data_IF_962178789265
#
_entry.id   IF_962178789265
#
_cell.length_a   1.000
_cell.length_b   1.000
_cell.length_c   1.000
_cell.angle_alpha   90.00
_cell.angle_beta   90.00
_cell.angle_gamma   90.00
#
_symmetry.space_group_name_H-M   'P 1'
#
loop_
_entity.id
_entity.type
_entity.pdbx_description
1 polymer ?
#
# COMPACT_ATOMS: atom_id res chain seq x y z
N UNK A 1 4.62 13.76 -29.94
CA UNK A 1 6.07 14.54 -29.57
C UNK A 1 6.23 13.61 -28.46
N UNK A 2 4.68 13.65 -27.25
CA UNK A 2 4.39 12.81 -26.57
C UNK A 2 4.82 11.57 -25.87
N UNK A 3 4.12 10.83 -26.74
CA UNK A 3 5.45 9.37 -26.46
C UNK A 3 6.39 9.35 -27.14
N UNK A 4 7.17 9.88 -27.85
CA UNK A 4 8.79 9.96 -27.60
C UNK A 4 9.52 9.78 -26.15
N UNK A 5 9.08 11.40 -25.74
CA UNK A 5 8.95 11.20 -24.31
C UNK A 5 9.24 10.14 -23.35
N UNK A 6 8.02 9.71 -23.50
CA UNK A 6 7.60 9.17 -22.25
C UNK A 6 8.49 7.10 -22.47
N UNK A 7 8.86 7.40 -23.75
CA UNK A 7 9.58 6.09 -24.27
C UNK A 7 11.24 6.73 -24.01
N UNK A 8 11.15 7.58 -24.15
CA UNK A 8 13.13 8.07 -23.33
C UNK A 8 12.95 8.11 -21.79
N UNK A 9 11.98 8.18 -21.27
CA UNK A 9 12.03 8.50 -19.81
C UNK A 9 11.97 6.56 -19.28
N UNK A 10 11.61 6.03 -19.65
CA UNK A 10 11.56 4.57 -19.84
C UNK A 10 13.04 3.83 -20.11
N UNK A 11 13.75 4.62 -20.72
CA UNK A 11 14.79 3.71 -21.38
C UNK A 11 16.20 4.58 -20.41
N UNK A 12 15.67 6.18 -20.15
CA UNK A 12 16.66 6.69 -18.78
C UNK A 12 16.65 6.31 -17.20
N UNK A 13 15.14 5.54 -16.66
CA UNK A 13 15.19 4.74 -15.90
C UNK A 13 15.74 3.52 -16.01
N UNK A 14 15.37 2.33 -17.10
CA UNK A 14 15.84 1.24 -17.17
C UNK A 14 17.83 1.45 -17.02
N UNK A 15 18.13 1.89 -17.59
CA UNK A 15 19.54 2.27 -17.53
C UNK A 15 20.12 2.29 -16.03
N UNK A 16 19.20 3.60 -15.24
CA UNK A 16 19.18 3.88 -13.70
C UNK A 16 19.17 2.81 -12.58
N UNK A 17 18.27 2.17 -13.21
CA UNK A 17 17.58 0.81 -12.45
C UNK A 17 18.43 -0.47 -12.47
N UNK A 18 18.97 -0.87 -13.86
CA UNK A 18 20.83 -1.51 -14.25
C UNK A 18 22.11 -1.13 -13.13
N UNK A 19 22.30 0.10 -13.23
CA UNK A 19 23.23 0.65 -12.47
C UNK A 19 22.99 0.66 -10.94
N UNK A 20 21.84 0.56 -10.38
CA UNK A 20 21.63 0.93 -9.08
C UNK A 20 21.79 -0.92 -8.38
N UNK A 21 21.17 -1.74 -9.51
CA UNK A 21 21.13 -3.21 -9.42
C UNK A 21 22.54 -3.62 -9.24
N UNK A 22 23.68 -3.05 -10.23
CA UNK A 22 24.99 -3.54 -9.50
C UNK A 22 25.37 -3.43 -8.54
N UNK A 23 25.12 -1.95 -7.83
CA UNK A 23 25.35 -1.49 -6.61
C UNK A 23 25.00 -2.43 -5.80
N UNK A 24 23.78 -2.57 -5.89
CA UNK A 24 23.17 -3.78 -4.87
C UNK A 24 22.95 -5.18 -4.96
N UNK A 25 23.97 -5.62 -5.76
CA UNK A 25 24.44 -6.87 -6.49
C UNK A 25 25.63 -7.17 -5.65
N UNK A 26 26.23 -6.04 -5.02
CA UNK A 26 27.69 -5.84 -4.67
C UNK A 26 27.73 -6.64 -2.76
N UNK A 27 28.37 -7.61 -2.60
CA UNK A 27 28.24 -8.20 -1.46
C UNK A 27 28.40 -7.60 0.13
N UNK A 28 28.97 -6.23 0.36
CA UNK A 28 29.07 -5.12 0.97
C UNK A 28 27.39 -4.14 0.84
N UNK A 29 26.30 -4.68 0.02
CA UNK A 29 25.65 -3.40 -0.39
C UNK A 29 25.15 -3.28 0.72
N UNK A 30 24.73 -2.26 1.22
CA UNK A 30 23.20 -2.39 2.51
C UNK A 30 22.06 -1.96 2.25
N UNK A 31 21.05 -2.02 3.46
CA UNK A 31 19.88 -2.48 3.28
C UNK A 31 19.47 -0.99 2.65
N UNK A 32 19.77 0.30 2.34
CA UNK A 32 19.63 1.65 2.01
C UNK A 32 19.84 0.83 0.39
N UNK A 33 20.71 0.59 -0.08
CA UNK A 33 21.03 0.42 -1.41
C UNK A 33 20.06 -0.71 -2.13
N UNK A 34 19.65 -1.16 -1.32
CA UNK A 34 18.71 -2.74 -1.80
C UNK A 34 17.35 -1.48 -1.64
N UNK A 35 17.08 -0.85 -0.81
CA UNK A 35 15.50 -0.02 -0.69
C UNK A 35 15.38 0.38 -1.54
N UNK A 36 16.58 1.63 -2.24
CA UNK A 36 16.44 2.67 -3.25
C UNK A 36 16.81 1.82 -4.89
N UNK A 37 17.61 0.93 -4.57
CA UNK A 37 17.09 -0.03 -6.09
C UNK A 37 15.25 -0.52 -6.23
N UNK A 38 15.17 -1.04 -5.11
CA UNK A 38 13.04 -1.16 -5.13
C UNK A 38 12.61 -0.09 -5.68
N UNK A 39 12.65 1.40 -4.77
CA UNK A 39 12.62 2.70 -5.22
C UNK A 39 12.16 2.66 -7.05
N UNK A 40 13.69 2.58 -7.59
CA UNK A 40 14.20 2.51 -8.90
C UNK A 40 12.94 1.99 -10.02
N UNK A 41 13.16 0.08 -8.96
CA UNK A 41 12.39 -0.52 -10.18
C UNK A 41 11.00 -0.02 -10.45
N UNK A 42 10.24 0.33 -8.85
CA UNK A 42 8.84 0.72 -9.23
C UNK A 42 8.54 2.11 -10.20
N UNK A 43 9.49 2.98 -9.83
CA UNK A 43 9.97 4.21 -10.93
C UNK A 43 9.70 3.70 -11.92
N UNK A 44 10.24 2.89 -12.65
CA UNK A 44 10.51 2.40 -13.87
C UNK A 44 8.84 1.43 -14.43
N UNK A 45 8.56 0.83 -13.45
CA UNK A 45 7.24 -0.38 -13.42
C UNK A 45 6.63 0.85 -13.96
N UNK A 46 5.96 2.33 -13.14
CA UNK A 46 5.44 3.05 -13.01
C UNK A 46 5.36 3.85 -14.82
N UNK A 47 6.37 4.13 -14.68
CA UNK A 47 6.62 5.16 -15.94
C UNK A 47 5.90 4.25 -17.52
N UNK A 48 6.26 2.45 -17.32
CA UNK A 48 5.93 1.94 -18.12
C UNK A 48 3.90 1.32 -18.13
N UNK A 49 3.66 1.64 -17.11
CA UNK A 49 2.09 1.67 -16.84
C UNK A 49 2.12 2.88 -17.62
N UNK A 50 2.26 4.49 -17.03
CA UNK A 50 1.89 5.44 -17.52
C UNK A 50 1.68 5.61 -19.28
N UNK A 51 2.83 4.96 -19.48
CA UNK A 51 3.28 4.84 -21.82
C UNK A 51 1.97 3.93 -21.90
N UNK A 52 1.60 2.73 -21.73
CA UNK A 52 0.47 1.71 -21.80
C UNK A 52 -1.00 2.66 -21.36
N UNK A 53 -1.14 3.41 -20.62
CA UNK A 53 -2.12 4.23 -20.32
C UNK A 53 -2.31 5.44 -21.19
N UNK A 54 -1.51 5.96 -21.68
CA UNK A 54 -1.46 6.95 -22.26
C UNK A 54 -1.11 6.47 -23.73
N UNK A 55 -1.11 5.38 -24.60
CA UNK A 55 -1.49 4.92 -25.56
C UNK A 55 -3.18 4.46 -25.78
N UNK A 56 -3.84 4.39 -24.76
CA UNK A 56 -5.03 3.91 -24.71
C UNK A 56 -6.04 4.81 -24.28
N UNK A 57 -5.61 6.04 -23.84
CA UNK A 57 -6.35 7.36 -23.56
C UNK A 57 -6.80 8.57 -24.52
N UNK A 58 -7.06 7.32 -25.54
CA UNK A 58 -7.63 8.23 -26.68
C UNK A 58 -9.22 7.62 -27.28
N UNK A 59 -10.50 8.53 -26.75
CA UNK A 59 -11.77 7.92 -26.73
C UNK A 59 -12.49 7.23 -25.98
N UNK A 60 -13.84 7.61 -24.93
CA UNK A 60 -14.98 7.89 -25.13
C UNK A 60 -15.54 8.53 -23.90
N UNK A 61 -15.40 10.00 -23.82
CA UNK A 61 -16.56 10.64 -23.17
C UNK A 61 -17.96 10.86 -23.92
N UNK A 62 -18.03 9.02 -24.99
CA UNK A 62 -19.47 9.70 -25.49
C UNK A 62 -19.80 8.28 -25.67
N UNK A 63 -20.79 7.94 -24.92
CA UNK A 63 -21.89 6.57 -24.75
C UNK A 63 -22.41 6.01 -25.59
N UNK A 64 -22.07 4.64 -26.32
CA UNK A 64 -22.58 4.13 -27.74
C UNK A 64 -23.36 3.60 -27.18
N UNK A 65 -24.84 3.58 -27.78
CA UNK A 65 -25.88 3.08 -28.03
C UNK A 65 -25.88 1.80 -28.75
N UNK A 66 -25.98 0.48 -28.00
CA UNK A 66 -25.80 -0.85 -28.73
C UNK A 66 -25.28 -2.35 -28.28
N UNK A 67 -26.32 -3.25 -28.40
CA UNK A 67 -26.56 -3.90 -26.89
C UNK A 67 -25.42 -5.48 -26.60
N UNK A 68 -24.76 -5.30 -27.94
CA UNK A 68 -24.07 -6.81 -27.78
C UNK A 68 -22.50 -6.33 -27.61
N UNK A 69 -21.71 -5.74 -28.64
CA UNK A 69 -20.13 -4.99 -28.31
C UNK A 69 -20.19 -4.63 -26.88
N UNK A 70 -21.16 -3.97 -25.97
CA UNK A 70 -21.15 -3.19 -25.55
C UNK A 70 -20.33 -3.91 -23.84
N UNK A 71 -21.09 -5.05 -23.72
CA UNK A 71 -20.70 -6.25 -22.72
C UNK A 71 -19.20 -6.73 -22.77
N UNK A 72 -19.16 -6.76 -23.88
CA UNK A 72 -17.89 -7.29 -24.73
C UNK A 72 -16.20 -6.68 -24.04
N UNK A 73 -16.83 -5.12 -24.04
CA UNK A 73 -16.09 -4.04 -24.14
C UNK A 73 -16.21 -3.81 -22.47
N UNK A 74 -17.18 -3.76 -21.88
CA UNK A 74 -16.98 -3.02 -20.51
C UNK A 74 -16.58 -4.76 -19.49
N UNK A 75 -16.52 -5.93 -19.67
CA UNK A 75 -15.86 -6.51 -19.26
C UNK A 75 -14.29 -6.90 -19.36
N UNK A 76 -13.75 -5.89 -20.06
CA UNK A 76 -12.44 -5.56 -20.27
C UNK A 76 -12.21 -4.57 -19.70
N UNK A 77 -12.84 -3.69 -19.90
CA UNK A 77 -12.65 -2.27 -18.85
C UNK A 77 -12.75 -3.01 -17.79
N UNK A 78 -13.67 -3.82 -16.66
CA UNK A 78 -13.26 -4.32 -15.75
C UNK A 78 -11.90 -4.47 -15.29
N UNK A 79 -12.54 -5.42 -16.25
CA UNK A 79 -10.44 -6.34 -16.19
C UNK A 79 -9.46 -5.34 -16.09
N UNK A 80 -9.10 -4.24 -16.71
CA UNK A 80 -8.43 -3.35 -16.95
C UNK A 80 -8.09 -2.50 -15.68
N UNK A 81 -9.68 -2.33 -14.89
CA UNK A 81 -9.68 -1.84 -13.65
C UNK A 81 -9.00 -2.57 -12.87
N UNK A 82 -9.27 -3.77 -12.50
CA UNK A 82 -9.40 -4.67 -11.36
C UNK A 82 -7.56 -4.41 -11.34
N UNK A 83 -6.64 -4.61 -12.59
CA UNK A 83 -5.58 -4.90 -12.77
C UNK A 83 -4.35 -3.17 -11.92
N UNK A 84 -5.39 -2.35 -12.46
CA UNK A 84 -4.55 -0.59 -12.04
C UNK A 84 -4.95 0.13 -10.63
N UNK A 85 -5.30 -0.98 -9.99
CA UNK A 85 -5.46 -0.74 -8.69
C UNK A 85 -4.36 -2.34 -8.06
N UNK A 86 -3.14 -1.57 -7.59
CA UNK A 86 -2.82 -2.51 -6.23
C UNK A 86 -2.82 -2.56 -5.22
N UNK A 87 -3.70 -3.47 -4.68
CA UNK A 87 -4.49 -3.81 -3.53
C UNK A 87 -4.64 -2.83 -2.21
N UNK A 88 -3.50 -1.91 -2.17
CA UNK A 88 -3.13 -1.29 -0.86
C UNK A 88 -2.58 -0.26 -1.73
N UNK A 89 -2.83 1.01 -1.21
CA UNK A 89 -2.81 2.46 -0.80
C UNK A 89 -1.73 1.90 0.49
N UNK A 90 -0.28 1.96 0.20
CA UNK A 90 0.78 1.93 1.56
C UNK A 90 -0.04 2.04 2.36
N UNK A 91 0.08 1.05 3.60
CA UNK A 91 -0.66 0.76 4.34
C UNK A 91 -0.15 2.22 5.65
N UNK A 92 -0.28 3.16 5.99
CA UNK A 92 -0.46 4.28 6.83
C UNK A 92 -0.22 3.86 7.78
N UNK A 93 1.21 3.74 8.06
CA UNK A 93 1.42 3.76 10.05
C UNK A 93 0.46 4.79 10.75
N UNK A 94 -0.52 4.37 11.59
CA UNK A 94 -1.07 5.05 12.54
C UNK A 94 -0.25 5.20 13.56
N UNK A 95 0.53 6.06 13.54
CA UNK A 95 1.29 5.82 15.28
C UNK A 95 0.35 6.19 16.60
N UNK A 96 0.29 4.67 16.96
CA UNK A 96 -0.85 4.49 17.86
C UNK A 96 0.29 5.72 18.88
N UNK A 97 -0.80 6.36 19.41
CA UNK A 97 -0.38 7.23 20.80
C UNK A 97 0.27 6.63 21.60
N UNK A 98 1.36 6.58 22.11
CA UNK A 98 1.80 5.59 23.76
C UNK A 98 0.94 5.91 24.70
N UNK A 99 0.21 4.77 24.70
CA UNK A 99 -0.73 4.34 26.12
C UNK A 99 0.24 4.37 27.32
N UNK A 100 0.32 5.14 28.08
CA UNK A 100 1.37 4.91 29.27
C UNK A 100 0.62 3.20 29.98
N UNK A 101 1.87 2.79 29.98
CA UNK A 101 1.44 1.91 30.77
C UNK A 101 1.42 2.12 32.61
N UNK A 102 -0.08 2.77 32.99
CA UNK A 102 -0.75 2.79 33.72
C UNK A 102 -0.83 1.15 35.00
N UNK A 103 -0.01 1.12 35.64
CA UNK A 103 0.25 0.20 36.51
C UNK A 103 -1.15 0.66 37.45
N UNK A 104 -1.47 -0.81 38.16
CA UNK A 104 -2.60 -0.57 39.00
C UNK A 104 -3.87 -1.72 38.51
N UNK A 105 -3.93 -2.62 39.51
CA UNK A 105 -5.17 -3.81 39.77
C UNK A 105 -4.90 -4.82 40.07
N UNK A 106 -4.01 -4.96 41.32
CA UNK A 106 -3.84 -6.31 42.41
C UNK A 106 -4.10 -6.02 43.44
N UNK A 107 -5.14 -5.74 44.22
CA UNK A 107 -5.23 -5.50 45.72
C UNK A 107 -6.34 -6.13 46.19
N UNK A 108 -7.03 -7.20 45.84
CA UNK A 108 -7.92 -7.96 45.88
C UNK A 108 -7.64 -8.50 47.13
N UNK A 109 -7.55 -8.01 48.32
CA UNK A 109 -6.95 -8.90 49.33
C UNK A 109 -7.24 -8.35 51.07
N UNK A 110 -8.25 -7.99 51.07
CA UNK A 110 -8.94 -7.42 52.29
C UNK A 110 -10.33 -7.52 53.08
N UNK A 111 -10.76 -8.38 52.45
CA UNK A 111 -12.25 -8.58 53.63
C UNK A 111 -12.21 -8.74 54.67
N UNK A 112 -12.26 -8.22 55.64
CA UNK A 112 -12.18 -7.71 57.08
C UNK A 112 -13.52 -8.96 57.38
N UNK A 113 -13.40 -9.50 57.99
CA UNK A 113 -14.29 -10.17 58.94
C UNK A 113 -15.16 -9.37 59.59
N UNK A 114 -16.21 -9.45 59.32
CA UNK A 114 -17.20 -8.23 60.74
C UNK A 114 -17.47 -8.50 61.99
N UNK A 115 -17.83 -7.42 62.37
CA UNK A 115 -18.21 -7.35 64.27
C UNK A 115 -18.97 -8.42 64.36
N UNK A 116 -18.71 -9.33 65.94
CA UNK A 116 -19.72 -10.17 65.83
C UNK A 116 -20.76 -9.66 66.97
N UNK A 117 -22.05 -8.88 66.19
CA UNK A 117 -23.43 -8.82 67.61
C UNK A 117 -23.92 -10.12 67.92
N UNK A 118 -23.68 -10.69 68.80
CA UNK A 118 -24.28 -11.65 69.65
C UNK A 118 -24.67 -11.21 71.09
N UNK A 119 -25.66 -10.77 71.40
CA UNK A 119 -26.98 -11.01 71.94
C UNK A 119 -28.24 -9.96 71.92
N UNK A 120 -29.19 -10.62 71.69
CA UNK A 120 -30.46 -9.97 72.49
C UNK A 120 -31.25 -10.87 73.31
N UNK A 121 -31.80 -10.67 74.60
CA UNK A 121 -32.27 -11.02 75.79
C UNK A 121 -32.63 -12.37 76.07
N UNK A 122 -32.11 -12.25 77.67
CA UNK A 122 -32.98 -12.98 78.36
C UNK A 122 -32.95 -12.59 79.65
#
# INVERSE_FOLDING_TARGET
MATKHIQKEIEDKAAKTRNAREAAAAPDASDRDKADLKLMEQDLQAARQKSKRSGGAKDTATAPTGGNSKKAMDRKLDAALEDSFPGSDPVSFVQAAPTEKEEDDAENAGSRPRPRDKTPDR
#
